data_IF_795900331098
#
_entry.id   IF_795900331098
#
_cell.length_a   1.000
_cell.length_b   1.000
_cell.length_c   1.000
_cell.angle_alpha   90.00
_cell.angle_beta   90.00
_cell.angle_gamma   90.00
#
_symmetry.space_group_name_H-M   'P 1'
#
loop_
_entity.id
_entity.type
_entity.pdbx_description
1 polymer ?
#
# COMPACT_ATOMS: atom_id res chain seq x y z
N UNK A 1 10.31 69.67 -39.77
CA UNK A 1 9.08 68.92 -40.55
C UNK A 1 9.62 67.43 -40.29
N UNK A 2 8.98 66.80 -39.72
CA UNK A 2 9.07 65.22 -39.62
C UNK A 2 10.63 64.39 -39.74
N UNK A 3 11.13 64.06 -38.77
CA UNK A 3 11.76 63.14 -38.69
C UNK A 3 10.94 61.64 -38.32
N UNK A 4 10.31 60.67 -39.18
CA UNK A 4 9.68 59.21 -38.33
C UNK A 4 9.93 58.33 -39.74
N UNK A 5 10.24 57.35 -39.60
CA UNK A 5 10.24 56.28 -40.22
C UNK A 5 11.31 55.56 -40.74
N UNK A 6 11.97 54.52 -39.41
CA UNK A 6 12.33 53.36 -39.22
C UNK A 6 12.71 52.55 -37.94
N UNK A 7 11.28 52.25 -37.54
CA UNK A 7 11.25 51.47 -36.19
C UNK A 7 9.91 50.60 -36.34
N UNK A 8 9.61 50.03 -37.12
CA UNK A 8 8.08 49.18 -37.10
C UNK A 8 7.96 47.80 -37.46
N UNK A 9 9.16 47.16 -37.48
CA UNK A 9 9.65 45.80 -37.91
C UNK A 9 9.63 44.89 -36.92
N UNK A 10 10.38 45.69 -35.40
CA UNK A 10 10.99 45.06 -34.25
C UNK A 10 10.25 44.69 -33.44
N UNK A 11 8.90 45.19 -33.17
CA UNK A 11 7.98 45.73 -31.80
C UNK A 11 7.63 44.61 -32.16
N UNK A 12 6.77 44.01 -33.43
CA UNK A 12 5.41 43.58 -33.90
C UNK A 12 6.15 41.69 -33.62
N UNK A 13 7.25 40.89 -33.79
CA UNK A 13 7.46 39.38 -33.69
C UNK A 13 8.10 39.72 -32.20
N UNK A 14 8.29 40.27 -31.47
CA UNK A 14 8.91 39.85 -29.54
C UNK A 14 7.93 40.51 -28.69
N UNK A 15 6.54 40.88 -29.37
CA UNK A 15 5.16 41.24 -28.54
C UNK A 15 4.58 39.57 -28.94
N UNK A 16 4.46 39.29 -29.66
CA UNK A 16 3.73 37.79 -29.94
C UNK A 16 4.34 36.32 -29.10
N UNK A 17 5.39 36.28 -28.63
CA UNK A 17 6.43 35.29 -28.18
C UNK A 17 5.83 35.46 -26.78
N UNK A 18 5.64 36.77 -26.10
CA UNK A 18 5.21 36.67 -24.58
C UNK A 18 3.70 35.97 -24.15
N UNK A 19 2.72 36.30 -25.15
CA UNK A 19 1.19 35.63 -24.68
C UNK A 19 1.13 34.33 -25.52
N UNK A 20 2.08 33.55 -25.62
CA UNK A 20 1.92 31.74 -25.72
C UNK A 20 2.16 30.97 -24.76
N UNK A 21 3.20 31.51 -23.82
CA UNK A 21 3.47 30.82 -21.96
C UNK A 21 2.23 30.74 -21.16
N UNK A 22 1.56 31.36 -21.66
CA UNK A 22 0.63 31.71 -19.68
C UNK A 22 -0.92 31.10 -20.39
N UNK A 23 -1.30 30.55 -22.11
CA UNK A 23 -2.31 29.69 -21.83
C UNK A 23 -2.11 28.46 -21.53
N UNK A 24 -1.68 27.86 -21.42
CA UNK A 24 -1.37 26.20 -20.58
C UNK A 24 -1.38 26.21 -19.05
N UNK A 25 -1.65 27.33 -18.81
CA UNK A 25 -1.85 27.26 -17.46
C UNK A 25 -2.79 28.69 -16.76
N UNK A 26 -4.19 28.63 -17.19
CA UNK A 26 -5.01 28.94 -17.21
C UNK A 26 -5.77 28.18 -16.55
N UNK A 27 -6.73 27.85 -15.50
CA UNK A 27 -7.68 27.50 -15.08
C UNK A 27 -8.40 27.34 -15.69
N UNK A 28 -9.21 27.71 -16.51
CA UNK A 28 -10.30 27.42 -17.90
C UNK A 28 -9.44 26.24 -18.61
N UNK A 29 -8.28 26.58 -18.87
CA UNK A 29 -7.77 25.42 -20.04
C UNK A 29 -7.46 24.36 -19.44
N UNK A 30 -7.09 24.30 -17.76
CA UNK A 30 -6.45 22.81 -17.18
C UNK A 30 -8.16 22.65 -17.10
N UNK A 31 -9.25 22.98 -16.61
CA UNK A 31 -10.19 22.34 -17.01
C UNK A 31 -10.70 21.85 -18.30
N UNK A 32 -10.52 21.95 -19.16
CA UNK A 32 -11.43 21.95 -20.89
C UNK A 32 -10.12 20.60 -20.77
N UNK A 33 -8.91 20.62 -20.64
CA UNK A 33 -7.93 19.92 -20.66
C UNK A 33 -8.37 18.56 -20.12
N UNK A 34 -8.00 18.41 -18.37
CA UNK A 34 -9.07 17.20 -17.73
C UNK A 34 -10.17 16.89 -18.05
N UNK A 35 -10.60 17.60 -18.48
CA UNK A 35 -12.30 17.28 -18.97
C UNK A 35 -12.53 16.49 -20.44
N UNK A 36 -11.51 16.77 -21.10
CA UNK A 36 -11.38 16.14 -22.71
C UNK A 36 -10.88 14.86 -21.83
N UNK A 37 -9.67 15.03 -21.22
CA UNK A 37 -9.49 13.43 -21.03
C UNK A 37 -9.85 12.41 -20.33
N UNK A 38 -10.68 13.11 -19.16
CA UNK A 38 -11.53 12.30 -18.49
C UNK A 38 -13.14 11.79 -19.71
N UNK A 39 -13.39 12.65 -20.40
CA UNK A 39 -13.98 12.16 -21.50
C UNK A 39 -13.72 10.87 -22.89
N UNK A 40 -11.91 11.04 -22.86
CA UNK A 40 -11.46 10.02 -23.69
C UNK A 40 -11.79 8.74 -22.59
N UNK A 41 -11.13 8.89 -21.32
CA UNK A 41 -11.11 7.50 -20.89
C UNK A 41 -12.18 7.16 -20.49
N UNK A 42 -13.49 7.38 -20.61
CA UNK A 42 -14.84 6.83 -20.50
C UNK A 42 -15.47 6.74 -21.51
N UNK A 43 -15.06 7.18 -22.90
CA UNK A 43 -15.29 6.87 -24.47
C UNK A 43 -14.19 5.21 -24.23
N UNK A 44 -13.48 5.27 -23.89
CA UNK A 44 -12.09 4.17 -24.22
C UNK A 44 -12.68 2.80 -23.45
N UNK A 45 -13.66 3.00 -22.57
CA UNK A 45 -13.44 2.39 -21.24
C UNK A 45 -12.67 1.71 -20.14
N UNK A 46 -11.48 2.96 -20.51
CA UNK A 46 -10.07 2.95 -19.26
C UNK A 46 -10.53 2.70 -17.95
N UNK A 47 -12.08 2.36 -17.50
CA UNK A 47 -12.01 2.02 -16.31
C UNK A 47 -11.69 0.88 -15.73
N UNK A 48 -10.70 0.78 -14.72
CA UNK A 48 -10.15 -0.60 -13.97
C UNK A 48 -11.53 -1.51 -13.52
N UNK A 49 -11.52 -3.04 -14.06
CA UNK A 49 -12.40 -3.55 -12.97
C UNK A 49 -11.70 -4.50 -12.06
N UNK A 50 -12.35 -5.15 -10.97
CA UNK A 50 -11.60 -5.91 -10.09
C UNK A 50 -11.47 -7.46 -11.22
N UNK A 51 -10.02 -7.71 -11.18
CA UNK A 51 -9.28 -8.70 -11.65
C UNK A 51 -9.94 -10.20 -11.33
N UNK A 52 -9.88 -11.16 -12.80
CA UNK A 52 -10.37 -12.37 -12.59
C UNK A 52 -9.66 -13.54 -12.41
N UNK A 53 -8.07 -12.41 -12.75
CA UNK A 53 -6.70 -13.96 -12.35
C UNK A 53 -6.21 -12.76 -12.06
N UNK A 54 -5.32 -13.87 -10.84
CA UNK A 54 -3.88 -12.48 -10.41
C UNK A 54 -2.47 -12.04 -11.17
N UNK A 55 -2.75 -12.86 -12.38
CA UNK A 55 -1.93 -12.25 -13.16
C UNK A 55 -2.40 -10.94 -14.22
N UNK A 56 -3.37 -10.25 -14.30
CA UNK A 56 -4.21 -9.31 -14.62
C UNK A 56 -4.95 -8.13 -13.37
N UNK A 57 -4.43 -8.44 -12.04
CA UNK A 57 -4.57 -7.36 -11.32
C UNK A 57 -4.34 -6.09 -10.90
N UNK A 58 -4.31 -5.16 -10.72
CA UNK A 58 -4.14 -3.53 -10.98
C UNK A 58 -3.06 -3.69 -9.81
N UNK A 59 -2.14 -3.19 -10.87
CA UNK A 59 -0.27 -2.78 -9.95
C UNK A 59 -0.50 -1.22 -9.79
N UNK A 60 -1.67 -0.57 -9.60
CA UNK A 60 -1.26 0.87 -9.07
C UNK A 60 -1.18 1.42 -10.04
N UNK A 61 -1.33 1.56 -11.41
CA UNK A 61 -0.77 2.23 -13.01
C UNK A 61 -1.83 2.46 -13.77
N UNK A 62 -1.99 3.24 -14.28
CA UNK A 62 -3.12 3.61 -15.24
C UNK A 62 -2.67 3.50 -16.39
N UNK A 63 -3.60 4.04 -17.64
CA UNK A 63 -2.91 4.49 -18.90
C UNK A 63 -3.11 6.10 -18.91
N UNK A 64 -1.96 6.62 -20.33
CA UNK A 64 -1.53 7.81 -20.29
C UNK A 64 -3.26 8.99 -20.37
N UNK A 65 -3.76 8.11 -20.55
CA UNK A 65 -5.33 8.93 -20.84
C UNK A 65 -5.79 9.55 -19.78
N UNK A 66 -5.96 8.12 -18.53
CA UNK A 66 -6.41 8.14 -17.49
C UNK A 66 -5.41 9.30 -16.49
N UNK A 67 -4.08 9.03 -16.63
CA UNK A 67 -3.12 9.85 -15.81
C UNK A 67 -3.44 11.03 -16.21
N UNK A 68 -3.90 11.78 -16.99
CA UNK A 68 -3.90 12.84 -17.15
C UNK A 68 -5.65 13.09 -17.21
N UNK A 69 -6.39 12.73 -17.08
CA UNK A 69 -7.74 13.32 -16.71
C UNK A 69 -7.52 13.23 -15.02
N UNK A 70 -6.70 12.52 -14.32
CA UNK A 70 -6.76 12.69 -12.91
C UNK A 70 -5.77 13.39 -12.11
N UNK A 71 -4.43 13.61 -12.72
CA UNK A 71 -3.30 14.54 -12.33
C UNK A 71 -2.82 15.50 -13.49
N UNK A 72 -3.62 15.94 -14.15
CA UNK A 72 -2.84 16.39 -15.87
C UNK A 72 -1.62 16.02 -16.03
N UNK A 73 -0.53 16.87 -16.51
CA UNK A 73 0.70 16.38 -17.37
C UNK A 73 1.54 16.39 -15.87
N UNK A 74 1.31 16.49 -14.77
CA UNK A 74 2.55 16.09 -13.60
C UNK A 74 2.15 14.63 -13.16
N UNK A 75 0.81 13.79 -13.64
CA UNK A 75 0.66 12.25 -12.99
C UNK A 75 1.05 11.60 -14.20
N UNK A 76 0.95 12.23 -15.39
CA UNK A 76 1.66 11.52 -16.53
C UNK A 76 2.78 11.46 -16.31
N UNK A 77 3.67 12.53 -16.47
CA UNK A 77 5.12 12.26 -16.11
C UNK A 77 5.74 11.48 -14.88
N UNK A 78 4.68 11.46 -14.05
CA UNK A 78 5.65 10.43 -13.25
C UNK A 78 5.02 8.65 -12.89
N UNK A 79 4.24 8.82 -14.29
CA UNK A 79 3.93 7.56 -14.24
C UNK A 79 4.78 6.22 -14.67
N UNK A 80 6.10 6.82 -15.50
CA UNK A 80 7.36 6.09 -15.73
C UNK A 80 7.94 5.23 -14.85
N UNK A 81 7.53 6.37 -13.37
CA UNK A 81 8.42 5.45 -12.12
C UNK A 81 7.70 4.57 -11.59
N UNK A 82 8.59 3.63 -10.76
CA UNK A 82 7.94 2.47 -9.66
C UNK A 82 7.13 2.56 -8.88
N UNK A 83 6.56 4.13 -8.99
CA UNK A 83 5.82 4.27 -7.45
C UNK A 83 4.37 4.41 -8.38
N UNK A 84 2.76 4.23 -7.27
CA UNK A 84 1.84 4.10 -7.50
C UNK A 84 1.36 5.03 -7.98
N UNK A 85 0.24 5.52 -9.17
CA UNK A 85 -0.11 6.56 -9.74
C UNK A 85 -0.85 7.55 -8.92
N UNK A 86 -1.57 6.97 -7.98
CA UNK A 86 -2.75 8.11 -7.23
C UNK A 86 -2.52 9.77 -6.52
N UNK A 87 -0.96 9.01 -6.22
CA UNK A 87 -0.34 10.11 -5.25
C UNK A 87 0.20 11.62 -6.09
N UNK A 88 -0.01 10.93 -7.32
CA UNK A 88 -0.11 12.71 -8.46
C UNK A 88 -1.40 12.56 -8.86
N UNK A 89 -2.52 12.37 -8.55
CA UNK A 89 -3.13 12.85 -9.31
C UNK A 89 -3.98 14.41 -8.20
N UNK A 90 -4.95 15.08 -8.71
CA UNK A 90 -5.55 16.53 -8.26
C UNK A 90 -6.20 15.81 -6.98
N UNK A 91 -5.50 16.89 -5.81
CA UNK A 91 -6.17 16.61 -4.53
C UNK A 91 -5.37 15.48 -3.79
N UNK A 92 -5.25 14.46 -4.23
CA UNK A 92 -4.34 13.13 -3.86
C UNK A 92 -3.34 13.21 -2.97
N UNK A 93 -2.24 13.60 -3.39
CA UNK A 93 -0.90 13.98 -2.61
C UNK A 93 -1.04 15.27 -1.19
N UNK A 94 -0.41 16.39 -1.76
CA UNK A 94 -0.01 17.14 -1.21
C UNK A 94 -0.65 18.92 -1.35
N UNK A 95 -0.14 20.14 -0.46
CA UNK A 95 -0.91 20.86 -1.45
C UNK A 95 -0.91 21.35 -2.45
N UNK A 96 0.12 20.92 -3.02
CA UNK A 96 0.86 21.07 -4.64
C UNK A 96 0.07 20.26 -5.21
N UNK A 97 -0.51 18.85 -4.82
CA UNK A 97 -1.18 18.35 -6.07
C UNK A 97 -2.90 18.87 -6.49
N UNK A 98 -3.09 20.25 -5.73
CA UNK A 98 -3.81 21.39 -6.11
C UNK A 98 -4.28 21.54 -7.17
N UNK A 99 -5.60 21.41 -8.23
CA UNK A 99 -5.73 21.93 -9.32
C UNK A 99 -5.68 23.11 -9.34
N UNK A 100 -5.25 24.29 -10.52
CA UNK A 100 -4.89 25.45 -10.03
C UNK A 100 -6.74 26.20 -10.41
N UNK A 101 -6.60 27.21 -9.28
CA UNK A 101 -8.30 28.24 -9.36
C UNK A 101 -9.39 27.46 -8.80
N UNK A 102 -9.85 28.09 -7.75
CA UNK A 102 -11.08 27.70 -6.59
C UNK A 102 -12.44 27.29 -6.75
N UNK A 103 -12.75 28.53 -8.18
CA UNK A 103 -14.08 29.06 -9.00
C UNK A 103 -14.79 28.03 -9.44
N UNK A 104 -13.77 26.77 -10.15
CA UNK A 104 -13.92 25.51 -11.18
C UNK A 104 -13.53 24.00 -10.25
N UNK A 105 -13.03 24.50 -9.37
CA UNK A 105 -11.80 22.82 -9.21
C UNK A 105 -12.34 22.11 -8.03
N UNK A 106 -12.91 23.09 -7.23
CA UNK A 106 -14.06 22.47 -6.19
C UNK A 106 -15.60 22.48 -6.57
N UNK A 107 -15.84 22.38 -7.82
CA UNK A 107 -17.30 21.55 -8.14
C UNK A 107 -17.61 19.96 -7.57
N UNK A 108 -17.85 19.62 -6.48
CA UNK A 108 -17.75 18.40 -5.47
C UNK A 108 -18.41 17.55 -6.07
N UNK A 109 -18.34 17.24 -7.44
CA UNK A 109 -18.75 15.98 -8.17
C UNK A 109 -18.05 15.43 -9.30
N UNK A 110 -17.76 17.09 -10.47
CA UNK A 110 -16.98 16.96 -11.66
C UNK A 110 -15.87 18.17 -11.80
N UNK A 111 -15.08 18.76 -10.77
CA UNK A 111 -14.11 19.40 -10.50
C UNK A 111 -13.01 18.05 -10.53
N UNK A 112 -11.69 18.46 -11.12
CA UNK A 112 -10.25 17.87 -10.76
C UNK A 112 -9.91 17.49 -9.80
N UNK A 113 -10.18 18.38 -8.67
CA UNK A 113 -9.46 17.61 -7.44
C UNK A 113 -10.20 16.16 -7.10
N UNK A 114 -12.11 16.97 -7.34
CA UNK A 114 -13.11 15.14 -7.07
C UNK A 114 -12.92 14.61 -7.77
N UNK A 115 -12.72 14.51 -9.12
CA UNK A 115 -12.19 13.26 -9.68
C UNK A 115 -10.51 12.64 -9.17
N UNK A 116 -10.04 13.39 -8.85
CA UNK A 116 -8.52 12.85 -8.54
C UNK A 116 -8.40 12.03 -7.24
N UNK A 117 -9.24 12.57 -6.49
CA UNK A 117 -9.63 12.04 -4.68
C UNK A 117 -10.49 10.69 -5.17
N UNK A 118 -12.12 11.04 -5.83
CA UNK A 118 -12.41 9.93 -5.96
C UNK A 118 -11.90 8.70 -6.67
N UNK A 119 -10.90 8.79 -7.72
CA UNK A 119 -10.09 8.31 -8.22
C UNK A 119 -8.76 6.92 -7.66
N UNK A 120 -8.28 7.94 -6.96
CA UNK A 120 -7.16 7.50 -6.00
C UNK A 120 -8.00 6.57 -4.89
N UNK A 121 -9.14 6.76 -4.56
CA UNK A 121 -10.15 6.18 -3.47
C UNK A 121 -10.61 4.70 -4.33
N UNK A 122 -10.84 4.72 -5.68
CA UNK A 122 -11.67 3.90 -6.34
C UNK A 122 -10.10 3.08 -6.21
N UNK A 123 -9.35 3.15 -6.83
CA UNK A 123 -7.93 2.78 -7.27
C UNK A 123 -7.47 1.63 -5.77
N UNK A 124 -7.38 2.45 -4.51
CA UNK A 124 -6.90 1.95 -3.29
C UNK A 124 -8.33 0.74 -2.74
N UNK A 125 -9.49 1.11 -3.27
CA UNK A 125 -10.45 0.03 -3.03
C UNK A 125 -10.23 -1.36 -3.68
N UNK A 126 -9.76 -0.94 -5.26
CA UNK A 126 -9.69 -2.01 -6.02
C UNK A 126 -8.57 -2.93 -5.62
N UNK A 127 -7.51 -2.19 -5.32
CA UNK A 127 -5.90 -3.08 -4.82
C UNK A 127 -6.36 -3.55 -3.23
N UNK A 128 -7.49 -3.07 -2.72
CA UNK A 128 -7.86 -3.62 -1.31
C UNK A 128 -8.64 -5.34 -1.51
N UNK A 129 -9.52 -5.15 -2.77
CA UNK A 129 -10.00 -6.07 -2.89
C UNK A 129 -9.52 -6.85 -3.72
N UNK A 130 -8.27 -6.87 -4.62
CA UNK A 130 -7.83 -7.42 -5.47
C UNK A 130 -6.78 -8.56 -4.37
N UNK A 131 -6.07 -7.59 -3.27
CA UNK A 131 -5.76 -8.10 -2.54
C UNK A 131 -6.17 -9.45 -1.34
N UNK A 132 -7.34 -9.25 -1.19
CA UNK A 132 -7.95 -10.07 -0.25
C UNK A 132 -8.29 -11.55 -1.56
N UNK A 133 -8.68 -10.99 -2.59
CA UNK A 133 -8.80 -11.98 -3.55
C UNK A 133 -7.58 -13.30 -3.67
N UNK A 134 -6.24 -12.11 -4.37
CA UNK A 134 -5.41 -12.95 -4.60
C UNK A 134 -3.74 -13.49 -3.61
N UNK A 135 -3.90 -12.58 -2.06
CA UNK A 135 -3.33 -12.22 -1.76
C UNK A 135 -3.34 -13.00 -0.36
N UNK A 136 -4.51 -13.82 0.32
CA UNK A 136 -4.84 -14.39 1.45
C UNK A 136 -4.15 -16.23 1.29
N UNK A 137 -3.43 -16.32 1.82
CA UNK A 137 -2.84 -17.63 1.78
C UNK A 137 -2.67 -18.57 2.91
N UNK A 138 -3.42 -19.30 3.50
CA UNK A 138 -3.19 -20.17 4.91
C UNK A 138 -2.29 -21.22 4.85
N UNK A 139 -1.70 -21.50 5.85
CA UNK A 139 -0.75 -22.16 6.07
C UNK A 139 -1.31 -23.60 7.11
N UNK A 140 -2.43 -22.85 7.74
CA UNK A 140 -3.09 -23.66 9.12
C UNK A 140 -3.83 -25.48 8.34
N UNK A 141 -3.47 -25.16 6.60
CA UNK A 141 -3.95 -26.86 6.42
C UNK A 141 -5.24 -26.26 5.35
N UNK A 142 -5.85 -25.55 5.29
CA UNK A 142 -6.97 -25.02 5.30
C UNK A 142 -7.10 -24.56 3.55
N UNK A 143 -5.84 -23.90 3.52
CA UNK A 143 -6.14 -23.67 1.63
C UNK A 143 -6.11 -24.67 1.04
N UNK A 144 -5.55 -25.94 0.64
CA UNK A 144 -6.22 -26.89 -0.19
C UNK A 144 -7.52 -26.77 -0.11
N UNK A 145 -8.11 -26.97 0.89
CA UNK A 145 -9.70 -26.99 0.78
C UNK A 145 -10.43 -25.57 0.42
N UNK A 146 -9.76 -24.54 0.46
CA UNK A 146 -10.45 -22.74 -0.29
C UNK A 146 -10.12 -22.85 -1.55
N UNK A 147 -8.78 -23.58 -2.36
CA UNK A 147 -9.04 -24.28 -3.55
C UNK A 147 -9.85 -24.77 -4.05
N UNK A 148 -9.50 -26.26 -3.47
CA UNK A 148 -10.25 -27.15 -4.40
C UNK A 148 -11.35 -27.35 -3.36
N UNK A 149 -12.05 -26.95 -3.01
CA UNK A 149 -13.41 -26.96 -2.34
C UNK A 149 -13.34 -28.01 -1.46
N UNK A 150 -14.51 -28.59 -0.86
CA UNK A 150 -15.14 -29.80 -0.14
C UNK A 150 -16.41 -30.37 0.19
N UNK A 151 -16.70 -31.41 0.03
CA UNK A 151 -18.44 -32.43 -0.07
C UNK A 151 -18.79 -31.63 -1.27
N UNK A 152 -18.30 -31.01 -2.21
CA UNK A 152 -18.98 -30.47 -3.56
C UNK A 152 -19.53 -28.89 -3.76
N UNK A 153 -18.53 -28.32 -2.48
CA UNK A 153 -19.03 -26.97 -2.14
C UNK A 153 -17.85 -26.41 -2.41
N UNK A 154 -17.77 -25.34 -3.40
CA UNK A 154 -16.68 -24.56 -3.61
C UNK A 154 -15.82 -23.59 -2.82
N UNK A 155 -14.13 -24.40 -2.41
CA UNK A 155 -13.69 -23.82 -1.62
C UNK A 155 -13.39 -21.89 -0.53
N UNK A 156 -14.10 -20.91 -1.22
CA UNK A 156 -14.69 -19.78 -1.00
C UNK A 156 -16.08 -19.58 -0.25
N UNK A 157 -16.79 -20.84 -0.28
CA UNK A 157 -17.91 -20.36 0.77
C UNK A 157 -17.75 -21.41 1.57
N UNK A 158 -16.40 -22.66 2.13
CA UNK A 158 -16.69 -23.11 3.24
C UNK A 158 -16.25 -21.60 4.24
N UNK A 159 -17.37 -22.08 5.12
CA UNK A 159 -16.99 -21.42 6.35
C UNK A 159 -16.46 -21.86 8.05
N UNK A 160 -15.81 -23.82 7.91
CA UNK A 160 -15.59 -24.31 8.61
C UNK A 160 -14.28 -24.91 8.60
N UNK A 161 -13.68 -24.87 9.48
CA UNK A 161 -12.07 -25.55 9.62
C UNK A 161 -11.64 -26.74 10.58
N UNK A 162 -11.60 -28.01 10.26
CA UNK A 162 -11.33 -28.95 11.07
C UNK A 162 -10.07 -28.53 12.16
N UNK A 163 -8.98 -27.92 11.27
CA UNK A 163 -8.01 -27.23 11.94
C UNK A 163 -8.08 -25.93 12.86
N UNK A 164 -9.01 -25.65 13.15
CA UNK A 164 -9.69 -24.76 13.84
C UNK A 164 -10.77 -24.74 15.13
N UNK A 165 -10.49 -26.21 15.36
CA UNK A 165 -11.34 -26.84 16.07
C UNK A 165 -10.37 -26.73 17.55
N UNK A 166 -10.77 -26.50 18.84
CA UNK A 166 -10.03 -26.79 19.98
C UNK A 166 -10.26 -28.43 19.86
N UNK A 167 -8.93 -28.59 20.70
CA UNK A 167 -8.51 -30.31 20.48
C UNK A 167 -9.32 -30.96 22.22
N UNK A 168 -9.19 -32.26 21.85
CA UNK A 168 -9.94 -32.74 23.16
C UNK A 168 -9.02 -32.05 24.62
N UNK A 169 -8.20 -32.18 24.65
CA UNK A 169 -7.07 -32.10 25.53
C UNK A 169 -7.32 -30.38 26.36
N UNK A 170 -8.39 -29.58 25.69
CA UNK A 170 -8.36 -28.35 26.03
C UNK A 170 -9.90 -28.04 26.63
N UNK A 171 -9.56 -27.32 27.86
CA UNK A 171 -10.90 -26.80 28.69
C UNK A 171 -11.79 -26.78 27.97
N UNK A 172 -11.88 -25.38 27.21
CA UNK A 172 -13.50 -25.26 27.03
C UNK A 172 -13.77 -26.25 25.92
N UNK A 173 -13.20 -27.47 25.64
CA UNK A 173 -13.45 -27.85 24.31
C UNK A 173 -14.79 -28.58 24.75
N UNK A 174 -15.35 -29.43 25.59
CA UNK A 174 -17.01 -29.90 25.75
C UNK A 174 -17.88 -28.28 25.33
N UNK A 175 -17.21 -27.12 26.32
CA UNK A 175 -17.69 -26.00 25.97
C UNK A 175 -18.50 -25.33 24.67
N UNK A 176 -17.70 -26.25 23.98
CA UNK A 176 -17.63 -25.63 22.47
C UNK A 176 -18.75 -26.08 21.52
N UNK A 177 -19.01 -27.48 22.38
CA UNK A 177 -19.82 -28.21 21.74
C UNK A 177 -18.63 -30.09 21.49
N UNK A 178 -17.52 -29.79 22.30
CA UNK A 178 -16.59 -31.37 21.72
C UNK A 178 -16.42 -31.88 20.75
N UNK A 179 -16.73 -33.47 20.32
CA UNK A 179 -16.71 -33.81 19.33
C UNK A 179 -17.70 -33.80 18.29
N UNK A 180 -18.75 -32.87 18.92
CA UNK A 180 -19.71 -32.53 17.51
C UNK A 180 -18.87 -30.85 16.80
N UNK A 181 -19.77 -31.04 15.95
CA UNK A 181 -19.51 -29.19 15.13
C UNK A 181 -19.27 -28.99 16.28
N UNK A 182 -18.17 -27.44 16.67
CA UNK A 182 -17.62 -26.98 17.38
C UNK A 182 -18.57 -25.28 17.29
N UNK A 183 -19.14 -24.82 18.14
CA UNK A 183 -19.87 -23.38 18.21
C UNK A 183 -19.84 -22.92 19.18
N UNK A 184 -18.54 -21.90 19.43
CA UNK A 184 -18.73 -20.68 20.50
C UNK A 184 -19.96 -19.96 20.68
N UNK A 185 -20.13 -20.11 22.15
CA UNK A 185 -21.26 -19.71 22.71
C UNK A 185 -21.20 -19.34 24.41
N UNK A 186 -22.62 -18.44 25.27
CA UNK A 186 -22.61 -18.02 26.14
C UNK A 186 -21.38 -17.22 26.41
N UNK A 187 -20.82 -17.00 27.54
CA UNK A 187 -19.82 -16.15 27.78
C UNK A 187 -18.86 -16.11 26.91
N UNK A 188 -18.27 -17.14 26.28
CA UNK A 188 -16.86 -17.30 24.99
C UNK A 188 -16.91 -16.08 23.92
N UNK A 189 -18.75 -15.72 23.32
CA UNK A 189 -18.78 -15.04 22.78
C UNK A 189 -19.28 -13.48 23.27
N UNK A 190 -19.32 -13.45 24.79
CA UNK A 190 -19.52 -12.03 25.18
C UNK A 190 -18.31 -10.91 25.05
N UNK A 191 -17.40 -11.64 25.60
CA UNK A 191 -16.01 -11.04 25.53
C UNK A 191 -14.48 -11.53 25.51
N UNK A 192 -13.80 -10.66 25.20
CA UNK A 192 -11.92 -11.75 24.62
C UNK A 192 -11.69 -12.28 25.71
N UNK A 193 -11.56 -13.51 25.18
CA UNK A 193 -10.99 -14.48 26.25
C UNK A 193 -9.44 -14.27 25.96
N UNK A 194 -8.71 -14.76 27.12
CA UNK A 194 -7.18 -14.42 27.28
C UNK A 194 -6.73 -14.77 25.91
N UNK A 195 -6.57 -16.09 25.73
CA UNK A 195 -5.98 -16.58 24.54
C UNK A 195 -6.84 -16.37 22.99
N UNK A 196 -7.72 -15.75 22.61
CA UNK A 196 -7.88 -15.20 21.68
C UNK A 196 -8.90 -15.99 21.02
N UNK A 197 -9.65 -17.07 21.95
CA UNK A 197 -10.18 -18.42 21.42
C UNK A 197 -11.79 -17.85 20.99
N UNK A 198 -12.53 -18.36 20.55
CA UNK A 198 -13.81 -17.80 20.57
C UNK A 198 -14.11 -16.64 19.30
N UNK A 199 -13.22 -16.18 18.82
CA UNK A 199 -13.27 -15.02 18.45
C UNK A 199 -14.85 -15.00 17.20
N UNK A 200 -13.87 -15.57 16.17
CA UNK A 200 -14.56 -16.72 15.35
C UNK A 200 -15.97 -17.98 15.89
N UNK A 201 -16.92 -17.45 15.44
CA UNK A 201 -18.16 -18.71 16.65
C UNK A 201 -17.99 -19.75 15.47
N UNK A 202 -17.78 -19.87 14.79
CA UNK A 202 -17.66 -21.72 14.52
C UNK A 202 -16.23 -21.91 14.13
N UNK A 203 -15.08 -21.00 14.36
CA UNK A 203 -14.00 -21.50 13.99
C UNK A 203 -13.05 -21.22 15.77
N UNK A 204 -13.01 -21.62 16.64
CA UNK A 204 -12.90 -21.46 18.05
C UNK A 204 -11.07 -21.15 18.15
N UNK A 205 -10.29 -21.76 17.15
CA UNK A 205 -8.90 -21.56 17.45
C UNK A 205 -8.63 -20.35 16.64
N UNK A 206 -9.40 -19.91 15.61
CA UNK A 206 -9.13 -18.34 14.63
C UNK A 206 -8.73 -17.37 15.06
N UNK A 207 -7.69 -17.05 14.83
CA UNK A 207 -6.48 -15.87 15.38
C UNK A 207 -6.60 -15.78 17.18
N UNK A 208 -6.20 -17.29 17.42
CA UNK A 208 -6.05 -17.35 19.43
C UNK A 208 -4.68 -17.27 19.20
N UNK A 209 -3.91 -17.29 20.34
CA UNK A 209 -2.56 -17.81 20.24
C UNK A 209 -1.93 -19.12 20.29
N UNK A 210 -0.39 -19.42 19.63
CA UNK A 210 -0.26 -20.56 19.02
C UNK A 210 -0.86 -21.22 18.07
N UNK A 211 -1.51 -20.01 16.52
CA UNK A 211 -1.74 -20.51 15.29
C UNK A 211 -0.80 -20.12 14.41
N UNK A 212 -0.42 -20.73 13.63
CA UNK A 212 0.21 -20.37 12.59
C UNK A 212 0.07 -18.98 11.60
N UNK A 213 1.35 -18.40 11.49
CA UNK A 213 0.91 -17.36 10.90
C UNK A 213 0.80 -17.27 9.02
N UNK A 214 -0.31 -16.81 8.68
CA UNK A 214 -0.73 -16.59 7.65
C UNK A 214 -0.06 -16.16 6.46
N UNK A 215 0.10 -16.39 4.79
CA UNK A 215 0.66 -15.42 4.26
C UNK A 215 0.06 -14.69 3.07
N UNK A 216 0.72 -13.61 2.48
CA UNK A 216 0.42 -12.51 1.79
C UNK A 216 1.03 -12.65 0.49
N UNK A 217 1.49 -14.20 0.19
CA UNK A 217 2.36 -14.08 -0.82
C UNK A 217 2.18 -15.65 -0.78
N UNK A 218 2.28 -16.00 -2.39
CA UNK A 218 2.42 -17.70 -2.65
C UNK A 218 3.35 -18.14 -2.41
N UNK A 219 3.01 -19.68 -2.02
CA UNK A 219 4.19 -20.77 -1.09
C UNK A 219 5.41 -20.66 -1.75
N UNK A 220 5.02 -20.77 -3.71
CA UNK A 220 6.01 -21.05 -4.24
C UNK A 220 6.65 -19.96 -4.36
N UNK A 221 6.87 -19.01 -3.62
CA UNK A 221 7.62 -17.38 -3.50
C UNK A 221 8.35 -17.45 -2.33
N UNK A 222 8.05 -18.19 -0.73
CA UNK A 222 8.15 -17.99 -0.35
C UNK A 222 9.86 -18.92 0.43
N UNK A 223 10.19 -19.82 -0.54
CA UNK A 223 11.54 -19.96 0.22
C UNK A 223 12.28 -19.83 -1.21
N UNK A 224 12.26 -18.18 -1.65
CA UNK A 224 13.18 -18.13 -3.15
C UNK A 224 14.54 -18.66 -3.00
N UNK A 225 15.07 -19.00 -1.73
CA UNK A 225 16.45 -19.87 -1.42
C UNK A 225 16.82 -20.52 -2.19
N UNK A 226 15.55 -21.52 -1.68
CA UNK A 226 15.89 -23.30 -1.80
C UNK A 226 15.18 -23.37 -3.32
N UNK A 227 15.19 -22.83 -4.25
CA UNK A 227 15.18 -22.75 -5.97
C UNK A 227 14.29 -23.55 -6.30
N UNK A 228 12.94 -23.73 -5.52
CA UNK A 228 11.93 -25.28 -5.94
C UNK A 228 11.42 -25.17 -6.86
N UNK A 229 11.16 -24.68 -7.79
CA UNK A 229 10.99 -24.24 -9.12
C UNK A 229 11.81 -23.42 -10.16
N UNK A 230 11.36 -23.77 -11.14
CA UNK A 230 11.89 -23.03 -12.61
C UNK A 230 12.34 -21.40 -12.62
N UNK A 231 10.90 -20.74 -12.12
CA UNK A 231 10.85 -19.36 -11.95
C UNK A 231 11.69 -18.96 -11.45
N UNK A 232 11.68 -19.05 -9.79
CA UNK A 232 12.45 -19.04 -8.84
C UNK A 232 14.13 -19.26 -8.84
N UNK A 233 14.38 -20.20 -10.17
CA UNK A 233 15.94 -20.48 -10.16
C UNK A 233 16.32 -19.70 -11.10
N UNK A 234 15.08 -19.14 -12.34
CA UNK A 234 15.97 -18.31 -13.52
C UNK A 234 15.87 -16.94 -12.43
N UNK A 235 14.49 -16.66 -12.15
CA UNK A 235 14.56 -15.30 -11.12
C UNK A 235 15.99 -14.79 -10.52
N UNK A 236 16.05 -15.92 -9.44
CA UNK A 236 17.68 -15.41 -8.35
C UNK A 236 18.83 -16.34 -8.39
N UNK A 237 18.87 -17.27 -9.17
CA UNK A 237 19.91 -17.82 -9.26
C UNK A 237 20.27 -18.46 -8.57
N UNK A 238 21.73 -18.16 -8.25
CA UNK A 238 22.39 -18.40 -6.97
C UNK A 238 22.54 -17.46 -5.77
N UNK A 239 22.00 -15.77 -6.55
CA UNK A 239 22.30 -14.95 -5.39
C UNK A 239 21.57 -14.49 -4.14
N UNK A 240 20.68 -15.53 -3.93
CA UNK A 240 19.93 -15.23 -2.52
C UNK A 240 20.11 -16.74 -1.65
N UNK A 241 20.33 -15.80 -0.47
CA UNK A 241 21.15 -17.60 0.16
C UNK A 241 20.66 -16.98 2.17
N UNK A 242 20.28 -17.56 3.12
CA UNK A 242 20.51 -16.88 4.26
C UNK A 242 21.66 -16.49 4.86
N UNK A 243 23.10 -16.74 3.89
CA UNK A 243 24.17 -16.09 4.13
C UNK A 243 24.37 -15.25 3.04
N UNK A 244 23.98 -15.09 2.35
CA UNK A 244 24.15 -14.58 0.35
C UNK A 244 22.86 -13.32 0.00
N UNK A 245 23.32 -12.12 0.23
CA UNK A 245 24.77 -11.91 0.51
C UNK A 245 24.91 -11.77 1.84
N UNK A 246 26.00 -11.39 2.72
CA UNK A 246 26.18 -11.80 4.42
C UNK A 246 25.54 -10.52 4.39
N UNK A 247 24.36 -10.94 5.79
CA UNK A 247 23.78 -9.73 6.52
C UNK A 247 24.47 -9.00 7.40
N UNK A 248 25.57 -9.11 7.85
CA UNK A 248 26.62 -8.33 8.54
C UNK A 248 27.23 -6.89 7.08
N UNK A 249 27.17 -7.55 5.96
CA UNK A 249 27.31 -6.54 4.73
C UNK A 249 26.52 -6.00 4.89
N UNK A 250 25.14 -6.65 4.74
CA UNK A 250 23.87 -5.45 4.46
C UNK A 250 23.65 -5.23 5.68
N UNK A 251 23.93 -5.10 6.98
CA UNK A 251 23.81 -4.26 7.96
C UNK A 251 24.23 -3.48 8.03
N UNK A 252 25.59 -3.26 7.67
CA UNK A 252 26.43 -1.67 7.82
C UNK A 252 26.83 -1.16 6.42
N UNK A 253 26.73 -1.72 5.39
CA UNK A 253 26.69 -1.29 4.46
C UNK A 253 25.13 -0.35 4.17
N UNK A 254 24.53 -0.68 4.13
CA UNK A 254 22.90 -0.54 3.59
C UNK A 254 21.90 0.33 4.88
N UNK A 255 22.10 -0.28 6.18
CA UNK A 255 20.83 -0.01 7.32
C UNK A 255 21.81 0.73 8.41
N UNK A 256 23.72 1.44 8.54
CA UNK A 256 24.03 2.21 8.93
C UNK A 256 23.86 3.57 8.94
N UNK A 257 23.12 4.08 9.89
CA UNK A 257 22.97 5.61 9.81
C UNK A 257 24.09 6.57 9.86
N UNK A 258 24.73 6.53 8.57
CA UNK A 258 25.85 7.21 8.70
C UNK A 258 26.15 8.78 9.04
N UNK A 259 26.89 9.50 9.94
CA UNK A 259 26.32 10.83 10.43
C UNK A 259 28.15 11.87 9.84
N UNK A 260 27.82 12.60 8.81
CA UNK A 260 28.87 13.67 8.22
C UNK A 260 29.38 14.30 9.35
N UNK A 261 28.61 14.65 10.35
CA UNK A 261 28.93 15.41 11.58
C UNK A 261 28.38 14.48 13.10
N UNK A 262 29.15 13.57 13.21
CA UNK A 262 28.04 12.76 14.53
C UNK A 262 28.20 13.48 15.81
N UNK A 263 29.02 14.67 16.02
CA UNK A 263 29.22 15.25 17.40
C UNK A 263 27.55 16.34 17.62
N UNK A 264 27.31 16.79 16.00
CA UNK A 264 26.35 17.47 16.21
C UNK A 264 25.16 16.73 16.21
N UNK A 265 24.63 15.49 15.93
CA UNK A 265 23.29 14.60 15.86
C UNK A 265 23.36 14.11 16.87
N UNK A 266 24.85 13.18 17.73
CA UNK A 266 24.83 13.22 19.43
C UNK A 266 23.74 12.18 19.20
N UNK A 267 23.98 10.93 18.16
CA UNK A 267 23.39 9.82 18.67
C UNK A 267 21.78 9.92 18.36
N UNK A 268 21.19 11.37 17.87
CA UNK A 268 20.05 11.57 17.27
C UNK A 268 19.61 12.22 18.51
N UNK A 269 20.03 12.48 20.03
CA UNK A 269 19.70 13.20 20.96
C UNK A 269 19.95 14.98 20.64
N UNK A 270 20.52 15.73 19.53
CA UNK A 270 21.04 16.78 19.36
C UNK A 270 21.68 17.44 20.20
N UNK A 271 21.61 18.86 20.23
CA UNK A 271 22.53 19.32 20.76
C UNK A 271 22.03 20.20 22.30
N UNK A 272 22.38 20.08 23.49
CA UNK A 272 21.87 20.68 24.33
C UNK A 272 21.21 22.18 24.25
N UNK A 273 19.90 22.60 25.10
CA UNK A 273 19.24 23.53 24.48
C UNK A 273 18.33 23.80 23.22
N UNK A 274 18.50 22.25 22.38
CA UNK A 274 17.69 22.14 20.71
C UNK A 274 18.60 23.05 20.10
N UNK A 275 20.25 23.53 20.42
CA UNK A 275 20.70 24.35 19.34
C UNK A 275 20.54 23.88 17.93
N UNK A 276 20.13 25.15 17.04
CA UNK A 276 19.80 25.36 15.69
C UNK A 276 20.85 24.73 14.97
N UNK A 277 21.66 24.29 15.46
CA UNK A 277 23.10 23.53 14.86
C UNK A 277 23.08 22.22 15.25
N UNK A 278 22.06 21.82 15.84
CA UNK A 278 21.65 20.26 16.14
C UNK A 278 21.73 19.36 14.70
N UNK A 279 22.37 18.79 13.93
CA UNK A 279 22.44 18.58 12.65
C UNK A 279 22.22 16.71 12.39
N UNK A 280 21.72 16.23 11.79
CA UNK A 280 21.60 14.69 11.57
C UNK A 280 21.51 14.91 9.94
N UNK A 281 22.12 13.60 9.68
CA UNK A 281 22.05 13.53 7.77
C UNK A 281 20.96 12.97 7.38
N UNK A 282 20.01 12.41 8.61
CA UNK A 282 18.91 11.87 8.07
C UNK A 282 17.57 13.13 8.49
N UNK A 283 16.65 13.00 7.84
CA UNK A 283 15.63 13.56 7.79
C UNK A 283 14.57 13.60 8.35
N UNK A 284 14.17 14.95 9.93
CA UNK A 284 12.72 14.41 10.42
C UNK A 284 11.63 14.16 9.71
N UNK A 285 10.83 13.45 10.23
CA UNK A 285 9.45 13.48 9.85
C UNK A 285 8.34 14.54 10.38
N UNK A 286 8.24 15.78 9.94
CA UNK A 286 7.68 16.89 10.74
C UNK A 286 6.10 16.27 11.23
N UNK A 287 5.49 15.39 10.81
CA UNK A 287 3.80 15.01 10.99
C UNK A 287 3.74 13.82 12.05
N UNK A 288 5.16 13.28 12.35
CA UNK A 288 5.68 12.01 13.13
C UNK A 288 6.06 12.38 14.36
N UNK A 289 5.67 11.61 15.80
CA UNK A 289 6.32 11.89 16.79
C UNK A 289 6.76 10.69 17.40
N UNK A 290 7.75 10.80 18.68
CA UNK A 290 8.18 9.41 19.12
C UNK A 290 7.29 8.60 20.03
N UNK A 291 6.00 9.38 20.23
CA UNK A 291 5.03 8.59 20.85
C UNK A 291 4.61 8.07 19.67
N UNK A 292 4.31 8.29 18.63
CA UNK A 292 4.34 7.47 17.40
C UNK A 292 4.66 6.03 17.19
N UNK A 293 6.03 6.46 17.24
CA UNK A 293 6.87 5.35 17.31
C UNK A 293 6.68 4.44 18.39
N UNK A 294 6.64 4.79 19.46
CA UNK A 294 6.34 3.93 20.88
C UNK A 294 5.04 3.14 20.54
N UNK A 295 3.94 3.90 19.91
CA UNK A 295 2.54 3.64 19.68
C UNK A 295 2.39 1.84 18.46
N UNK A 296 3.67 2.40 17.51
CA UNK A 296 3.69 1.11 16.85
C UNK A 296 4.00 -0.71 17.22
N UNK A 297 5.28 0.02 17.94
CA UNK A 297 5.97 -0.77 18.80
C UNK A 297 4.88 -1.64 19.97
N UNK A 298 4.06 -0.92 20.41
CA UNK A 298 3.16 -1.00 21.38
C UNK A 298 2.05 -2.27 20.99
N UNK A 299 1.97 -1.43 19.87
CA UNK A 299 1.03 -2.70 18.72
C UNK A 299 1.28 -3.72 18.02
N UNK A 300 2.74 -3.66 17.95
CA UNK A 300 3.41 -5.08 17.66
C UNK A 300 3.09 -5.83 18.79
N UNK A 301 3.38 -5.71 20.03
CA UNK A 301 3.45 -6.67 21.30
C UNK A 301 1.98 -7.25 21.70
N UNK A 302 1.36 -6.06 20.99
CA UNK A 302 -0.16 -7.06 20.97
C UNK A 302 -0.62 -7.95 19.64
N UNK A 303 -0.13 -8.22 18.73
CA UNK A 303 -0.42 -8.57 17.49
C UNK A 303 0.41 -9.65 17.17
N UNK A 304 1.63 -9.99 17.49
CA UNK A 304 2.03 -10.96 16.68
C UNK A 304 3.81 -11.38 17.70
N UNK A 305 4.21 -12.54 17.78
CA UNK A 305 5.61 -12.35 18.04
C UNK A 305 6.15 -14.35 17.42
N UNK A 306 7.09 -14.64 17.21
CA UNK A 306 7.32 -15.91 16.44
C UNK A 306 7.53 -16.68 18.17
N UNK A 307 7.38 -17.90 18.08
CA UNK A 307 7.98 -18.84 19.04
C UNK A 307 9.67 -19.21 18.49
N UNK A 308 10.60 -18.98 19.80
CA UNK A 308 11.58 -19.52 19.26
C UNK A 308 11.91 -21.13 19.69
N UNK A 309 12.73 -21.35 18.83
CA UNK A 309 13.01 -23.05 19.38
C UNK A 309 13.92 -23.04 20.34
N UNK A 310 13.70 -23.91 21.36
CA UNK A 310 14.49 -24.22 22.58
C UNK A 310 14.32 -23.46 24.10
N UNK A 311 13.62 -22.38 23.58
CA UNK A 311 12.64 -21.08 24.64
C UNK A 311 11.30 -21.16 25.07
N UNK A 312 10.18 -21.57 23.70
CA UNK A 312 8.89 -21.74 24.50
C UNK A 312 8.82 -23.08 24.53
N UNK A 313 7.94 -23.31 24.99
CA UNK A 313 7.68 -24.88 25.33
C UNK A 313 6.57 -25.38 24.44
N UNK A 314 6.27 -26.62 23.85
CA UNK A 314 5.78 -27.13 22.68
C UNK A 314 4.30 -26.71 22.92
#
# INVERSE_FOLDING_TARGET
MSHRGRWSWLVMVTGLCVLSGCAEHSPFAIFMDSTTHCTKMVLQGDIQTVAQTREQRFLGKVPESTARCLGGKRAERLREGPWLDWPNYWAAGDATSLAPARLLSDAKVIGPNAHGINAALYELELQRIELIKFNLFDNNKTYEAYVRGRNGEAGPVLKTWPEMRLPESHPDFTAVGGGQAQICRGASIRFRSLTGICNDIRNPLMGSTNQLFARNVDFDTTFPDLGLNELTKNRHGDRVGLLKPDPQIISRKLFTRAQSQPDKCREGYGLPGSAKEAECDYEKAPFFNVLAAFWIQFMTHDWFAHLEEGHNRP
#
